data_IF_294799208450
#
_entry.id   IF_294799208450
#
_cell.length_a   1.000
_cell.length_b   1.000
_cell.length_c   1.000
_cell.angle_alpha   90.00
_cell.angle_beta   90.00
_cell.angle_gamma   90.00
#
_symmetry.space_group_name_H-M   'P 1'
#
loop_
_entity.id
_entity.type
_entity.pdbx_description
1 polymer ?
#
# COMPACT_ATOMS: atom_id res chain seq x y z
N UNK A 1 -27.83 -55.53 -25.85
CA UNK A 1 -26.80 -54.69 -24.62
C UNK A 1 -25.91 -54.13 -24.74
N UNK A 2 -25.75 -52.66 -24.37
CA UNK A 2 -25.01 -51.98 -24.79
C UNK A 2 -24.86 -51.08 -23.42
N UNK A 3 -23.54 -51.12 -23.19
CA UNK A 3 -23.08 -50.65 -21.65
C UNK A 3 -22.63 -49.41 -21.95
N UNK A 4 -23.60 -48.25 -21.72
CA UNK A 4 -22.98 -46.84 -21.77
C UNK A 4 -21.74 -46.61 -20.43
N UNK A 5 -20.86 -46.00 -21.31
CA UNK A 5 -19.38 -46.07 -20.66
C UNK A 5 -19.90 -44.41 -20.21
N UNK A 6 -19.73 -44.36 -18.93
CA UNK A 6 -19.35 -43.16 -18.06
C UNK A 6 -18.78 -42.19 -17.94
N UNK A 7 -17.86 -41.88 -18.42
CA UNK A 7 -16.74 -41.06 -18.45
C UNK A 7 -17.00 -40.01 -17.22
N UNK A 8 -16.11 -40.95 -16.25
CA UNK A 8 -16.33 -39.77 -14.91
C UNK A 8 -15.03 -38.71 -14.90
N UNK A 9 -14.98 -37.49 -15.06
CA UNK A 9 -14.49 -36.16 -14.85
C UNK A 9 -13.80 -36.54 -13.45
N UNK A 10 -12.33 -35.85 -13.59
CA UNK A 10 -12.08 -36.23 -12.24
C UNK A 10 -12.25 -34.85 -11.24
N UNK A 11 -12.55 -35.57 -10.32
CA UNK A 11 -12.97 -34.16 -9.27
C UNK A 11 -12.54 -33.22 -8.72
N UNK A 12 -10.93 -34.04 -8.94
CA UNK A 12 -9.79 -32.65 -8.93
C UNK A 12 -9.49 -31.75 -9.33
N UNK A 13 -10.09 -31.73 -10.84
CA UNK A 13 -9.81 -30.96 -11.71
C UNK A 13 -10.98 -28.86 -10.99
N UNK A 14 -12.08 -29.69 -10.79
CA UNK A 14 -13.23 -28.69 -10.56
C UNK A 14 -12.60 -28.18 -8.91
N UNK A 15 -12.10 -29.10 -7.96
CA UNK A 15 -11.68 -28.15 -6.71
C UNK A 15 -10.42 -27.30 -6.66
N UNK A 16 -9.65 -27.60 -7.85
CA UNK A 16 -8.45 -26.08 -8.10
C UNK A 16 -8.87 -24.67 -8.69
N UNK A 17 -10.50 -25.42 -9.98
CA UNK A 17 -10.76 -23.85 -10.33
C UNK A 17 -11.68 -23.17 -9.38
N UNK A 18 -12.39 -23.89 -8.75
CA UNK A 18 -12.68 -23.55 -7.55
C UNK A 18 -11.91 -22.26 -6.70
N UNK A 19 -11.00 -23.19 -6.26
CA UNK A 19 -10.08 -22.52 -5.18
C UNK A 19 -9.41 -21.10 -5.73
N UNK A 20 -9.46 -21.59 -7.12
CA UNK A 20 -8.33 -20.35 -7.76
C UNK A 20 -9.74 -19.18 -7.71
N UNK A 21 -10.91 -19.54 -8.26
CA UNK A 21 -12.04 -18.48 -8.26
C UNK A 21 -11.88 -17.79 -6.63
N UNK A 22 -12.09 -18.80 -6.01
CA UNK A 22 -12.51 -17.78 -4.47
C UNK A 22 -10.90 -17.27 -4.09
N UNK A 23 -10.01 -17.98 -4.05
CA UNK A 23 -8.98 -17.22 -4.00
C UNK A 23 -8.39 -15.09 -4.43
N UNK A 24 -9.38 -15.51 -5.96
CA UNK A 24 -9.09 -14.61 -6.67
C UNK A 24 -10.69 -12.98 -5.78
N UNK A 25 -11.48 -14.07 -4.97
CA UNK A 25 -12.52 -12.64 -4.43
C UNK A 25 -12.20 -12.60 -3.34
N UNK A 26 -10.93 -12.46 -2.67
CA UNK A 26 -11.16 -12.06 -1.06
C UNK A 26 -9.63 -11.41 -1.07
N UNK A 27 -9.58 -10.49 -1.77
CA UNK A 27 -8.48 -9.75 -2.34
C UNK A 27 -8.80 -8.01 -1.46
N UNK A 28 -8.45 -7.73 -0.57
CA UNK A 28 -8.33 -6.62 -0.04
C UNK A 28 -6.99 -5.55 -0.68
N UNK A 29 -7.62 -4.53 -0.83
CA UNK A 29 -7.00 -3.40 -2.00
C UNK A 29 -6.70 -2.12 -1.63
N UNK A 30 -6.21 -1.38 -1.13
CA UNK A 30 -6.48 -0.17 -0.42
C UNK A 30 -5.24 0.99 -1.28
N UNK A 31 -5.34 1.98 -1.88
CA UNK A 31 -4.39 2.87 -2.65
C UNK A 31 -4.36 4.12 -1.59
N UNK A 32 -3.19 4.59 -0.70
CA UNK A 32 -3.04 6.03 -0.39
C UNK A 32 -2.69 6.73 -0.70
N UNK A 33 -3.48 7.76 -1.50
CA UNK A 33 -3.42 8.90 -1.80
C UNK A 33 -3.28 10.12 -1.40
N UNK A 34 -2.54 11.38 -1.76
CA UNK A 34 -2.69 12.45 -1.13
C UNK A 34 -4.32 12.77 -0.59
N UNK A 35 -4.20 13.50 1.09
CA UNK A 35 -5.48 14.20 0.84
C UNK A 35 -5.43 15.11 -0.17
N UNK A 36 -6.96 16.08 -0.24
CA UNK A 36 -7.53 17.33 -1.04
C UNK A 36 -6.88 18.42 -0.17
N UNK A 37 -6.39 18.62 1.07
CA UNK A 37 -5.88 19.74 2.02
C UNK A 37 -4.57 19.39 1.22
N UNK A 38 -3.81 18.69 0.64
CA UNK A 38 -2.54 18.71 -0.02
C UNK A 38 -2.12 19.15 -0.75
N UNK A 39 -3.42 19.26 -2.00
CA UNK A 39 -3.54 19.84 -3.28
C UNK A 39 -3.28 21.58 -3.14
N UNK A 40 -4.26 21.82 -2.03
CA UNK A 40 -4.14 23.50 -1.73
C UNK A 40 -2.86 23.98 -1.33
N UNK A 41 -1.77 23.19 -0.77
CA UNK A 41 -0.72 23.10 -0.20
C UNK A 41 0.38 23.38 -1.30
N UNK A 42 0.32 22.36 -2.22
CA UNK A 42 1.21 22.06 -3.45
C UNK A 42 0.49 23.23 -4.53
N UNK A 43 -0.44 23.29 -4.76
CA UNK A 43 -0.72 24.69 -5.78
C UNK A 43 -0.38 26.31 -5.31
N UNK A 44 -0.23 26.43 -3.95
CA UNK A 44 0.45 27.56 -3.27
C UNK A 44 1.29 27.33 -3.39
N UNK A 45 2.14 26.85 -3.01
CA UNK A 45 3.55 26.87 -3.48
C UNK A 45 4.00 26.76 -4.59
N UNK A 46 3.14 26.30 -5.25
CA UNK A 46 3.33 26.25 -7.32
C UNK A 46 3.21 27.00 -7.82
N UNK A 47 2.01 28.33 -7.11
CA UNK A 47 1.81 29.45 -7.33
C UNK A 47 2.76 30.51 -7.21
N UNK A 48 3.37 30.59 -5.73
CA UNK A 48 4.80 30.94 -4.94
C UNK A 48 5.91 31.23 -6.00
N UNK A 49 5.95 30.06 -6.13
CA UNK A 49 7.05 29.89 -7.29
C UNK A 49 6.76 30.45 -8.53
N UNK A 50 5.64 30.75 -9.02
CA UNK A 50 5.33 31.09 -10.60
C UNK A 50 5.47 32.32 -10.31
N UNK A 51 5.16 32.80 -9.64
CA UNK A 51 5.27 34.57 -8.77
C UNK A 51 6.92 35.12 -8.91
N UNK A 52 7.35 34.21 -8.21
CA UNK A 52 8.71 34.68 -8.17
C UNK A 52 10.00 34.57 -9.46
N UNK A 53 9.81 33.22 -10.35
CA UNK A 53 9.98 33.37 -10.87
C UNK A 53 10.03 34.86 -12.47
N UNK A 54 8.29 34.94 -12.27
CA UNK A 54 8.17 36.32 -13.10
C UNK A 54 8.25 37.77 -13.17
N UNK A 55 8.66 37.72 -11.13
CA UNK A 55 8.78 39.23 -10.75
C UNK A 55 10.46 38.99 -11.45
N UNK A 56 11.65 38.01 -11.39
CA UNK A 56 13.06 37.80 -11.18
C UNK A 56 13.72 37.38 -12.80
N UNK A 57 12.90 36.91 -13.54
CA UNK A 57 13.14 36.08 -14.78
C UNK A 57 12.28 36.66 -16.16
N UNK A 58 10.99 37.36 -15.93
CA UNK A 58 9.82 37.68 -16.76
C UNK A 58 9.24 36.57 -17.08
N UNK A 59 7.99 36.83 -17.91
CA UNK A 59 7.34 35.61 -18.64
C UNK A 59 7.12 34.54 -19.18
N UNK A 60 8.47 34.48 -20.00
CA UNK A 60 8.60 33.19 -20.40
C UNK A 60 9.50 32.15 -19.64
N UNK A 61 10.21 32.94 -18.81
CA UNK A 61 10.40 32.08 -17.50
C UNK A 61 9.52 31.58 -16.48
N UNK A 62 8.12 32.58 -16.46
CA UNK A 62 7.79 32.03 -15.69
C UNK A 62 6.37 31.17 -16.59
N UNK A 63 6.12 31.08 -17.56
CA UNK A 63 5.28 30.05 -18.56
C UNK A 63 6.83 28.59 -18.53
N UNK A 64 7.57 28.50 -18.45
CA UNK A 64 8.37 27.21 -18.57
C UNK A 64 8.19 26.81 -17.12
N UNK A 65 8.69 27.41 -16.15
CA UNK A 65 8.83 27.14 -14.73
C UNK A 65 7.78 26.73 -14.14
N UNK A 66 6.28 27.80 -14.82
CA UNK A 66 4.95 26.91 -14.49
C UNK A 66 4.32 25.42 -15.05
N UNK A 67 4.94 24.96 -16.47
CA UNK A 67 4.68 23.71 -16.78
C UNK A 67 5.71 22.85 -15.98
N UNK A 68 7.39 22.88 -15.84
CA UNK A 68 7.67 22.57 -15.28
C UNK A 68 6.95 21.80 -13.70
N UNK A 69 7.35 22.82 -12.86
CA UNK A 69 6.55 22.63 -11.75
C UNK A 69 5.34 21.74 -11.70
N UNK A 70 4.35 22.08 -12.21
CA UNK A 70 3.00 21.17 -12.87
C UNK A 70 3.32 19.40 -13.22
N UNK A 71 4.32 20.05 -13.92
CA UNK A 71 4.84 18.63 -14.47
C UNK A 71 5.08 17.39 -13.27
N UNK A 72 6.11 17.96 -12.16
CA UNK A 72 6.99 17.84 -11.13
C UNK A 72 5.63 17.12 -9.83
N UNK A 73 4.96 18.24 -10.13
CA UNK A 73 3.71 17.92 -8.80
C UNK A 73 2.67 16.93 -9.41
N UNK A 74 2.66 16.73 -10.76
CA UNK A 74 2.21 15.35 -10.64
C UNK A 74 3.01 14.33 -11.12
N UNK A 75 3.88 14.24 -11.19
CA UNK A 75 5.07 13.10 -11.30
C UNK A 75 4.88 12.59 -10.15
N UNK A 76 5.15 13.58 -8.72
CA UNK A 76 5.30 13.81 -7.28
C UNK A 76 4.26 12.54 -6.72
N UNK A 77 2.65 13.52 -7.27
CA UNK A 77 1.42 12.30 -6.63
C UNK A 77 1.82 10.90 -6.79
N UNK A 78 2.08 10.86 -8.48
CA UNK A 78 1.92 9.42 -8.75
C UNK A 78 2.86 8.19 -8.43
N UNK A 79 3.41 8.95 -7.96
CA UNK A 79 5.19 8.40 -7.52
C UNK A 79 5.00 8.03 -5.99
N UNK A 80 4.36 8.77 -4.92
CA UNK A 80 3.91 8.83 -4.03
C UNK A 80 2.86 7.76 -3.26
N UNK A 81 1.68 7.65 -4.41
CA UNK A 81 0.79 6.50 -3.91
C UNK A 81 1.07 5.41 -3.49
N UNK A 82 0.65 5.52 -2.08
CA UNK A 82 0.94 3.50 -1.82
C UNK A 82 0.03 2.71 -1.73
N UNK A 83 0.25 1.86 -2.47
CA UNK A 83 -0.67 0.26 -2.59
C UNK A 83 -0.53 -0.48 -1.47
N UNK A 84 -1.82 -1.60 -1.43
CA UNK A 84 -1.70 -2.49 -0.49
C UNK A 84 -2.33 -3.43 -1.16
N UNK A 85 -1.90 -4.37 -1.49
CA UNK A 85 -2.89 -5.78 -1.86
C UNK A 85 -2.32 -6.79 -0.94
N UNK A 86 -3.63 -7.26 0.01
CA UNK A 86 -3.33 -9.05 0.71
C UNK A 86 -4.10 -9.65 -0.51
N UNK A 87 -4.10 -11.03 -0.80
CA UNK A 87 -3.86 -11.99 -1.04
C UNK A 87 -4.16 -13.07 -0.13
N UNK A 88 -4.67 -13.92 -0.60
CA UNK A 88 -4.46 -15.36 0.52
C UNK A 88 -3.44 -15.55 0.33
N UNK A 89 -2.28 -15.43 -0.29
CA UNK A 89 -0.97 -16.30 -0.77
C UNK A 89 0.63 -15.03 -0.05
N UNK A 90 0.08 -13.76 -0.56
CA UNK A 90 0.94 -12.74 -0.41
C UNK A 90 0.10 -11.71 -0.23
N UNK A 91 1.16 -10.82 1.12
CA UNK A 91 1.37 -9.54 1.57
C UNK A 91 2.06 -8.36 0.66
N UNK A 92 1.25 -7.74 -0.09
CA UNK A 92 2.43 -6.96 -1.12
C UNK A 92 1.85 -5.56 -1.00
N UNK A 93 3.23 -4.88 -0.25
CA UNK A 93 2.76 -3.21 -0.13
C UNK A 93 3.80 -2.22 -0.70
N UNK A 94 3.73 -1.44 -1.63
CA UNK A 94 4.28 -1.18 -2.37
C UNK A 94 5.00 -2.04 -3.83
N UNK A 95 6.41 -1.69 -3.21
CA UNK A 95 7.57 -2.88 -4.00
C UNK A 95 7.76 -4.02 -3.40
N UNK A 96 7.49 -3.95 -2.19
CA UNK A 96 7.87 -5.44 -1.04
C UNK A 96 6.60 -5.63 -1.29
N UNK A 97 6.73 -7.52 -1.46
CA UNK A 97 5.74 -8.60 -1.19
C UNK A 97 6.31 -9.31 -0.40
N UNK A 98 5.95 -10.07 0.41
CA UNK A 98 5.87 -11.17 1.46
C UNK A 98 5.03 -12.19 1.37
N UNK A 99 5.37 -14.02 1.29
CA UNK A 99 4.26 -14.74 1.28
C UNK A 99 3.74 -14.95 2.85
N UNK A 100 2.59 -15.42 2.88
CA UNK A 100 1.30 -15.73 4.22
C UNK A 100 2.31 -16.44 4.97
N UNK A 101 2.90 -17.33 4.46
CA UNK A 101 3.72 -18.27 5.62
C UNK A 101 4.37 -17.56 6.83
N UNK A 102 5.13 -16.66 6.13
CA UNK A 102 6.26 -15.68 6.66
C UNK A 102 5.57 -14.26 7.86
N UNK A 103 4.17 -14.61 7.67
CA UNK A 103 3.68 -13.28 8.66
C UNK A 103 3.64 -14.03 9.82
N UNK A 104 3.52 -13.55 10.99
CA UNK A 104 3.76 -13.71 12.23
C UNK A 104 2.12 -12.89 12.99
N UNK A 105 2.56 -12.26 13.99
CA UNK A 105 1.21 -11.77 14.79
C UNK A 105 0.97 -10.29 14.42
N UNK A 106 -0.06 -10.47 13.78
CA UNK A 106 -0.54 -8.97 13.43
C UNK A 106 -1.49 -8.06 14.07
N UNK A 107 -1.25 -6.66 14.49
CA UNK A 107 -1.59 -6.06 15.59
C UNK A 107 -1.98 -4.61 14.66
N UNK A 108 -3.30 -4.39 14.61
CA UNK A 108 -4.38 -2.82 14.02
C UNK A 108 -3.51 -2.34 15.44
N UNK A 109 -3.16 -0.88 14.88
CA UNK A 109 -2.45 0.14 15.42
C UNK A 109 -3.38 1.31 14.96
N UNK A 110 -3.89 2.06 16.45
CA UNK A 110 -4.48 3.30 16.19
C UNK A 110 -3.49 4.34 16.29
N UNK A 111 -4.42 5.99 16.54
CA UNK A 111 -3.21 7.14 16.02
C UNK A 111 -2.18 7.12 17.01
N UNK A 112 -2.60 6.65 18.42
CA UNK A 112 -1.94 7.13 19.24
C UNK A 112 -0.75 5.94 19.60
N UNK A 113 -1.19 4.85 19.35
CA UNK A 113 0.14 3.54 19.23
C UNK A 113 1.08 3.85 18.23
N UNK A 114 0.09 4.02 16.38
CA UNK A 114 1.36 4.34 15.55
C UNK A 114 2.52 5.77 15.78
N UNK A 115 1.69 6.87 16.11
CA UNK A 115 3.09 7.83 17.08
C UNK A 115 3.72 7.39 18.15
N UNK A 116 3.44 6.66 18.94
CA UNK A 116 4.48 6.12 19.81
C UNK A 116 5.43 4.96 19.24
N UNK A 117 5.10 4.85 18.19
CA UNK A 117 6.04 3.55 17.59
C UNK A 117 6.44 4.10 16.74
N UNK A 118 6.45 5.69 16.01
CA UNK A 118 7.17 6.29 15.40
C UNK A 118 8.05 7.29 15.81
N UNK A 119 7.87 7.20 17.74
CA UNK A 119 8.69 8.54 18.17
C UNK A 119 9.65 7.76 19.17
N UNK A 120 9.29 6.64 20.02
CA UNK A 120 9.91 5.86 21.08
C UNK A 120 10.56 4.58 20.75
N UNK A 121 10.08 3.75 19.22
CA UNK A 121 9.98 2.69 19.03
C UNK A 121 10.76 2.34 17.67
N UNK A 122 11.54 3.18 16.94
CA UNK A 122 11.67 2.88 15.34
C UNK A 122 12.71 1.77 15.48
N UNK A 123 12.09 0.72 15.29
CA UNK A 123 13.31 -0.19 15.16
C UNK A 123 14.35 0.37 13.45
N UNK A 124 15.31 0.88 13.04
CA UNK A 124 15.99 1.11 11.67
C UNK A 124 15.67 -0.94 11.30
N UNK A 125 15.99 -1.75 11.30
CA UNK A 125 16.02 -3.17 10.93
C UNK A 125 14.40 -3.11 10.05
N UNK A 126 13.44 -2.64 10.68
CA UNK A 126 11.61 -2.55 10.53
C UNK A 126 11.41 -2.29 9.22
N UNK A 127 10.74 -2.50 8.15
CA UNK A 127 10.53 -1.81 7.05
C UNK A 127 9.13 -1.18 7.33
N UNK A 128 9.02 -0.02 6.91
CA UNK A 128 8.50 1.58 7.35
C UNK A 128 7.09 1.36 5.81
N UNK A 129 6.56 1.84 5.79
CA UNK A 129 5.48 2.12 4.66
C UNK A 129 4.79 2.99 5.30
N UNK A 130 5.32 4.10 6.04
CA UNK A 130 4.25 4.91 6.60
C UNK A 130 3.82 6.26 5.58
N UNK A 131 2.77 6.47 5.83
CA UNK A 131 2.59 7.78 5.24
C UNK A 131 2.28 9.06 5.99
N UNK A 132 2.42 10.28 6.75
CA UNK A 132 2.53 10.92 7.58
C UNK A 132 0.76 11.29 7.58
N UNK A 133 0.02 11.19 6.60
CA UNK A 133 -1.39 12.06 6.63
C UNK A 133 -2.30 10.64 7.24
N UNK A 134 -1.91 9.48 7.18
CA UNK A 134 -2.65 8.45 7.68
C UNK A 134 -1.93 7.73 9.34
N UNK A 135 -3.15 8.41 10.31
CA UNK A 135 -2.64 8.16 11.66
C UNK A 135 -2.76 6.77 12.27
N UNK A 136 -3.05 5.72 11.64
CA UNK A 136 -3.52 4.50 11.67
C UNK A 136 -2.88 3.61 10.89
N UNK A 137 -2.63 2.11 11.45
CA UNK A 137 -2.06 1.18 10.90
C UNK A 137 -1.81 -0.18 11.22
N UNK A 138 -1.06 -0.96 10.66
CA UNK A 138 -0.44 -2.38 11.41
C UNK A 138 0.25 -2.68 10.80
N UNK A 139 0.91 -3.29 12.12
CA UNK A 139 2.29 -3.94 12.50
C UNK A 139 2.32 -5.37 12.18
N UNK A 140 2.73 -5.66 11.83
CA UNK A 140 2.51 -7.46 10.98
C UNK A 140 4.05 -7.71 11.40
N UNK A 141 4.36 -8.40 12.40
CA UNK A 141 5.88 -9.53 12.73
C UNK A 141 6.06 -10.55 11.72
N UNK A 142 7.40 -10.69 11.42
CA UNK A 142 8.09 -11.50 10.40
C UNK A 142 8.67 -12.35 10.72
N UNK A 143 8.61 -13.82 10.26
CA UNK A 143 9.14 -14.76 10.67
C UNK A 143 9.84 -15.51 9.83
N UNK A 144 10.29 -14.84 8.68
CA UNK A 144 11.54 -15.14 7.57
C UNK A 144 12.76 -15.86 8.29
N UNK A 145 13.08 -16.54 8.13
CA UNK A 145 14.14 -17.02 8.41
C UNK A 145 15.78 -16.06 8.00
N UNK A 146 15.38 -16.06 6.61
CA UNK A 146 16.13 -15.30 5.71
C UNK A 146 16.06 -13.98 5.51
N UNK A 147 14.90 -13.38 6.22
CA UNK A 147 14.83 -11.67 6.03
C UNK A 147 15.27 -11.20 7.35
N UNK A 148 16.05 -10.56 7.93
CA UNK A 148 16.57 -9.82 9.23
C UNK A 148 15.09 -9.08 9.41
N UNK A 149 14.21 -8.27 8.83
CA UNK A 149 13.31 -7.39 9.77
C UNK A 149 12.66 -8.05 10.17
N UNK A 150 12.60 -7.28 11.56
CA UNK A 150 11.69 -8.42 12.23
C UNK A 150 10.03 -8.02 12.45
N UNK A 151 10.00 -6.42 11.82
CA UNK A 151 8.26 -6.55 11.47
C UNK A 151 8.45 -5.30 10.24
N UNK A 152 6.91 -5.61 9.64
CA UNK A 152 6.42 -4.08 8.92
C UNK A 152 5.30 -3.80 9.90
N UNK A 153 5.68 -1.89 10.02
CA UNK A 153 5.08 -1.01 9.77
C UNK A 153 4.12 -0.43 8.94
N UNK A 154 3.08 -0.45 8.54
CA UNK A 154 2.43 -0.12 7.31
C UNK A 154 1.17 0.83 7.79
N UNK A 155 0.97 2.16 6.97
CA UNK A 155 0.21 3.02 7.01
C UNK A 155 -1.34 2.26 6.36
N UNK A 156 -2.49 2.33 7.02
CA UNK A 156 -3.87 2.10 6.32
C UNK A 156 -4.26 2.95 7.07
N UNK A 157 -6.23 3.10 6.61
CA UNK A 157 -7.16 3.64 6.78
C UNK A 157 -7.99 2.53 7.27
N UNK A 158 -8.07 0.74 7.07
CA UNK A 158 -8.68 -0.33 6.92
C UNK A 158 -7.92 -0.79 8.05
N UNK A 159 -7.15 -0.64 9.27
CA UNK A 159 -5.98 -1.15 9.80
C UNK A 159 -7.01 -2.53 10.57
N UNK A 160 -8.12 -2.04 10.93
CA UNK A 160 -8.63 -3.35 11.78
C UNK A 160 -9.12 -4.39 10.64
N UNK A 161 -10.02 -4.33 9.29
CA UNK A 161 -10.34 -5.14 8.33
C UNK A 161 -8.74 -5.80 8.21
N UNK A 162 -7.62 -5.21 7.79
CA UNK A 162 -6.90 -5.52 7.35
C UNK A 162 -5.92 -6.88 8.38
N UNK A 163 -6.06 -6.31 9.56
CA UNK A 163 -5.71 -7.52 10.85
C UNK A 163 -6.32 -8.58 11.14
N UNK A 164 -7.58 -8.24 10.68
CA UNK A 164 -8.88 -9.44 10.68
C UNK A 164 -8.84 -10.16 9.69
N UNK A 165 -8.74 -9.79 8.40
CA UNK A 165 -8.54 -10.38 7.30
C UNK A 165 -7.01 -11.35 7.74
N UNK A 166 -6.10 -10.82 7.79
CA UNK A 166 -4.93 -11.17 7.99
C UNK A 166 -4.80 -12.76 9.16
N UNK A 167 -5.74 -12.29 10.35
CA UNK A 167 -5.32 -13.18 11.14
C UNK A 167 -6.76 -14.56 11.33
N UNK A 168 -7.83 -14.18 10.03
CA UNK A 168 -8.80 -15.01 10.30
C UNK A 168 -8.57 -16.81 8.73
N UNK A 169 -7.17 -16.68 8.71
CA UNK A 169 -6.98 -17.24 7.40
C UNK A 169 -5.58 -18.37 7.76
#
# INVERSE_FOLDING_TARGET
MRATRSEGYPAIYINQTFKEKTCTLLRVRETLRWPWWFWFLALGLDFSIVIALWAGLGNIAAILGSIIVAILTLWMYFFTALQIEISIQELRVGRAHIDRKFLGKVTSLDATMMSHHLRAGINPSAFHAVRFWVKTGVKIEINDPRDPTPYWLVSSKKAIEIARFLESV
#
